data_IF_747046081672
#
_entry.id   IF_747046081672
#
_cell.length_a   1.000
_cell.length_b   1.000
_cell.length_c   1.000
_cell.angle_alpha   90.00
_cell.angle_beta   90.00
_cell.angle_gamma   90.00
#
_symmetry.space_group_name_H-M   'P 1'
#
loop_
_entity.id
_entity.type
_entity.pdbx_description
1 polymer ?
#
# COMPACT_ATOMS: atom_id res chain seq x y z
N UNK A 1 17.19 20.64 5.72
CA UNK A 1 17.22 19.88 3.96
C UNK A 1 15.55 19.00 4.05
N UNK A 2 14.93 19.53 2.58
CA UNK A 2 14.17 18.59 2.34
C UNK A 2 14.47 17.26 2.51
N UNK A 3 13.61 16.06 2.84
CA UNK A 3 13.49 14.75 2.85
C UNK A 3 13.22 14.19 1.28
N UNK A 4 13.30 13.19 0.65
CA UNK A 4 12.78 12.48 -0.24
C UNK A 4 11.11 12.43 -0.28
N UNK A 5 10.51 12.17 0.81
CA UNK A 5 9.77 12.49 1.61
C UNK A 5 8.66 13.40 1.06
N UNK A 6 9.44 14.89 1.17
CA UNK A 6 8.69 16.01 1.26
C UNK A 6 8.83 16.19 -0.51
N UNK A 7 9.50 15.69 -1.11
CA UNK A 7 9.88 15.89 -2.74
C UNK A 7 8.75 15.49 -3.14
N UNK A 8 8.57 13.87 -2.68
CA UNK A 8 7.34 13.12 -3.44
C UNK A 8 6.39 13.72 -3.18
N UNK A 9 5.88 14.14 -1.97
CA UNK A 9 4.44 15.36 -1.29
C UNK A 9 4.59 16.26 -2.06
N UNK A 10 5.49 17.11 -2.44
CA UNK A 10 5.29 18.43 -3.14
C UNK A 10 4.88 17.70 -4.75
N UNK A 11 5.45 16.80 -5.15
CA UNK A 11 5.39 16.49 -6.88
C UNK A 11 3.71 15.61 -6.76
N UNK A 12 3.20 14.94 -5.68
CA UNK A 12 2.09 14.16 -5.62
C UNK A 12 0.99 15.90 -5.83
N UNK A 13 0.97 17.04 -5.03
CA UNK A 13 0.59 18.10 -5.20
C UNK A 13 0.59 18.42 -6.38
N UNK A 14 1.68 18.37 -7.15
CA UNK A 14 1.83 19.10 -8.49
C UNK A 14 1.09 18.47 -9.54
N UNK A 15 0.88 17.32 -9.44
CA UNK A 15 0.20 16.00 -10.57
C UNK A 15 -1.25 16.14 -10.28
N UNK A 16 -1.60 16.49 -8.64
CA UNK A 16 -3.09 16.76 -8.85
C UNK A 16 -3.41 17.81 -9.01
N UNK A 17 -2.76 18.84 -9.46
CA UNK A 17 -3.42 20.32 -9.99
C UNK A 17 -3.29 20.12 -11.25
N UNK A 18 -2.27 19.46 -11.99
CA UNK A 18 -2.64 19.34 -13.14
C UNK A 18 -3.57 18.12 -13.72
N UNK A 19 -4.02 16.92 -12.99
CA UNK A 19 -4.82 16.26 -13.01
C UNK A 19 -6.66 16.88 -12.68
N UNK A 20 -6.43 18.07 -12.12
CA UNK A 20 -8.29 18.83 -11.70
C UNK A 20 -8.16 19.88 -13.09
N UNK A 21 -7.37 20.15 -13.91
CA UNK A 21 -7.19 20.82 -14.92
C UNK A 21 -7.79 19.97 -15.68
N UNK A 22 -7.06 18.61 -16.01
CA UNK A 22 -7.29 17.67 -17.59
C UNK A 22 -8.54 17.19 -17.06
N UNK A 23 -9.18 16.97 -15.75
CA UNK A 23 -10.44 15.90 -15.02
C UNK A 23 -11.16 16.47 -14.20
N UNK A 24 -12.08 17.13 -13.88
CA UNK A 24 -12.22 17.76 -13.03
C UNK A 24 -13.32 17.11 -11.92
N UNK A 25 -13.30 17.07 -10.70
CA UNK A 25 -13.24 16.84 -9.08
C UNK A 25 -14.37 15.92 -9.60
N UNK A 26 -15.85 16.70 -10.32
CA UNK A 26 -16.93 16.03 -10.33
C UNK A 26 -17.32 14.51 -11.34
N UNK A 27 -16.45 15.01 -12.61
CA UNK A 27 -16.03 13.12 -13.79
C UNK A 27 -15.40 12.86 -12.45
N UNK A 28 -14.26 12.50 -11.96
CA UNK A 28 -13.66 11.31 -10.84
C UNK A 28 -15.03 11.18 -10.30
N UNK A 29 -15.64 12.15 -9.67
CA UNK A 29 -16.85 11.73 -8.48
C UNK A 29 -17.98 10.59 -9.46
N UNK A 30 -18.19 10.94 -10.17
CA UNK A 30 -19.69 10.32 -11.13
C UNK A 30 -18.94 8.81 -11.60
N UNK A 31 -17.38 8.33 -11.58
CA UNK A 31 -16.66 7.48 -12.51
C UNK A 31 -16.87 6.91 -11.17
N UNK A 32 -16.34 7.44 -10.10
CA UNK A 32 -16.15 6.46 -9.09
C UNK A 32 -17.76 5.78 -8.50
N UNK A 33 -18.58 6.88 -8.45
CA UNK A 33 -20.12 6.60 -8.08
C UNK A 33 -20.44 5.43 -9.13
N UNK A 34 -19.87 5.08 -10.20
CA UNK A 34 -20.24 4.58 -11.35
C UNK A 34 -19.52 2.99 -11.22
N UNK A 35 -18.55 2.96 -10.12
CA UNK A 35 -17.66 1.51 -9.39
C UNK A 35 -18.56 0.65 -8.22
N UNK A 36 -18.90 -0.43 -8.58
CA UNK A 36 -19.18 -0.97 -7.44
C UNK A 36 -18.55 -0.68 -5.82
N UNK A 37 -19.27 -1.01 -5.06
CA UNK A 37 -18.84 -0.59 -3.28
C UNK A 37 -17.90 -1.53 -2.95
N UNK A 38 -16.18 -0.94 -2.86
CA UNK A 38 -15.63 -2.08 -2.73
C UNK A 38 -15.60 -2.80 -1.23
N UNK A 39 -16.41 -2.20 -0.30
CA UNK A 39 -17.22 -2.82 0.75
C UNK A 39 -16.19 -2.92 1.62
N UNK A 40 -15.15 -2.51 1.84
CA UNK A 40 -13.81 -2.66 2.85
C UNK A 40 -13.32 -4.13 1.94
N UNK A 41 -12.98 -4.52 1.37
CA UNK A 41 -12.78 -6.03 0.99
C UNK A 41 -11.03 -5.80 0.91
N UNK A 42 -10.58 -4.94 1.26
CA UNK A 42 -9.18 -5.34 1.49
C UNK A 42 -8.57 -5.29 3.19
N UNK A 43 -9.19 -4.75 3.70
CA UNK A 43 -9.31 -5.30 5.53
C UNK A 43 -9.85 -6.30 5.82
N UNK A 44 -10.77 -6.97 5.06
CA UNK A 44 -11.75 -8.43 5.05
C UNK A 44 -10.53 -8.83 4.63
N UNK A 45 -9.77 -9.57 3.53
CA UNK A 45 -8.92 -9.83 2.95
C UNK A 45 -7.82 -10.31 3.85
N UNK A 46 -7.21 -9.12 4.90
CA UNK A 46 -6.08 -9.17 5.93
C UNK A 46 -6.79 -9.99 7.57
N UNK A 47 -7.92 -9.62 7.23
CA UNK A 47 -8.38 -10.26 9.02
C UNK A 47 -8.49 -11.72 8.86
N UNK A 48 -7.67 -13.07 8.39
CA UNK A 48 -7.60 -14.01 7.95
C UNK A 48 -7.08 -14.48 9.35
N UNK A 49 -7.07 -15.87 9.61
CA UNK A 49 -6.79 -16.32 10.94
C UNK A 49 -4.76 -16.51 10.60
N UNK A 50 -4.26 -16.73 9.31
CA UNK A 50 -3.23 -16.88 9.01
C UNK A 50 -2.32 -14.98 8.32
N UNK A 51 -1.12 -14.98 8.31
CA UNK A 51 -0.44 -14.08 7.95
C UNK A 51 -0.75 -13.63 6.63
N UNK A 52 -1.82 -12.34 6.15
CA UNK A 52 -1.86 -12.24 4.95
C UNK A 52 -0.11 -11.59 4.02
N UNK A 53 -0.42 -12.09 2.94
CA UNK A 53 0.32 -11.81 1.72
C UNK A 53 -0.17 -10.37 0.98
N UNK A 54 0.33 -9.19 1.09
CA UNK A 54 -0.33 -7.62 0.13
C UNK A 54 1.93 -7.76 -1.06
N UNK A 55 1.06 -8.39 -2.05
CA UNK A 55 2.02 -8.43 -3.43
C UNK A 55 2.06 -7.25 -4.15
N UNK A 56 3.46 -6.64 -3.75
CA UNK A 56 3.39 -5.27 -4.66
C UNK A 56 4.18 -5.33 -5.83
N UNK A 57 2.96 -4.74 -6.95
CA UNK A 57 3.94 -4.41 -8.24
C UNK A 57 4.24 -3.46 -9.03
N UNK A 58 5.91 -3.57 -8.94
CA UNK A 58 6.48 -2.19 -8.60
C UNK A 58 7.80 -2.18 -9.57
N UNK A 59 7.69 -1.38 -10.38
CA UNK A 59 9.08 -1.08 -11.66
C UNK A 59 10.00 -0.68 -10.98
N UNK A 60 10.27 -0.13 -10.24
CA UNK A 60 11.77 1.28 -9.49
C UNK A 60 11.03 1.68 -8.04
N UNK A 61 12.34 2.13 -7.62
CA UNK A 61 11.72 2.82 -6.20
C UNK A 61 13.47 3.87 -6.46
N UNK A 62 13.23 4.66 -5.52
CA UNK A 62 14.18 5.60 -5.41
C UNK A 62 15.32 4.81 -4.60
N UNK A 63 15.28 3.81 -3.33
CA UNK A 63 16.31 3.42 -2.92
C UNK A 63 17.32 2.43 -3.81
N UNK A 64 16.84 1.59 -4.97
CA UNK A 64 17.00 0.49 -5.61
C UNK A 64 17.25 0.70 -7.26
N UNK A 65 16.49 2.34 -7.60
CA UNK A 65 16.10 2.33 -9.24
C UNK A 65 15.42 1.18 -9.49
N UNK A 66 15.57 1.18 -10.99
CA UNK A 66 15.39 -0.12 -11.74
C UNK A 66 15.40 -1.01 -11.42
N UNK A 67 14.17 -1.90 -11.04
CA UNK A 67 14.11 -3.42 -10.61
C UNK A 67 13.57 -4.30 -11.51
N UNK A 68 12.53 -4.24 -12.06
CA UNK A 68 11.73 -4.86 -13.26
C UNK A 68 12.06 -3.83 -15.03
N UNK A 69 13.22 -4.28 -15.64
CA UNK A 69 13.15 -3.81 -16.83
C UNK A 69 12.17 -4.30 -17.45
N UNK A 70 11.66 -5.64 -18.14
CA UNK A 70 10.83 -6.01 -18.12
C UNK A 70 9.52 -6.16 -17.30
N UNK A 71 8.23 -5.37 -17.73
CA UNK A 71 7.49 -5.27 -16.52
C UNK A 71 5.90 -5.03 -17.12
N UNK A 72 5.11 -6.60 -17.49
CA UNK A 72 4.70 -7.15 -17.50
C UNK A 72 3.54 -7.11 -16.35
N UNK A 73 3.34 -5.82 -15.99
CA UNK A 73 2.15 -6.01 -14.50
C UNK A 73 1.25 -6.40 -14.48
N UNK A 74 0.38 -6.80 -15.44
CA UNK A 74 -1.12 -7.60 -15.39
C UNK A 74 -0.74 -8.62 -15.10
N UNK A 75 -0.01 -9.64 -16.28
CA UNK A 75 0.75 -10.76 -15.99
C UNK A 75 1.05 -11.39 -14.71
N UNK A 76 2.11 -9.76 -13.69
CA UNK A 76 2.47 -10.48 -12.74
C UNK A 76 1.73 -9.88 -11.46
N UNK A 77 0.62 -9.36 -11.90
CA UNK A 77 -0.67 -9.39 -10.97
C UNK A 77 -1.32 -10.78 -10.53
N UNK A 78 -1.59 -11.37 -11.66
CA UNK A 78 -2.53 -12.42 -12.43
C UNK A 78 -1.65 -13.93 -11.42
N UNK A 79 -0.12 -13.65 -12.11
CA UNK A 79 0.79 -14.48 -10.87
C UNK A 79 0.52 -14.38 -9.50
N UNK A 80 0.51 -13.57 -8.94
CA UNK A 80 0.88 -13.09 -7.14
C UNK A 80 -0.91 -14.01 -7.36
N UNK A 81 -1.92 -13.31 -7.86
CA UNK A 81 -3.40 -14.21 -7.28
C UNK A 81 -3.17 -15.41 -7.53
N UNK A 82 -2.72 -16.02 -8.66
CA UNK A 82 -2.72 -17.49 -8.83
C UNK A 82 -1.62 -18.20 -7.75
N UNK A 83 -0.70 -18.02 -6.88
CA UNK A 83 0.13 -18.08 -6.12
C UNK A 83 -0.53 -17.84 -4.66
N UNK A 84 -1.25 -17.26 -4.69
CA UNK A 84 -2.42 -17.30 -3.32
C UNK A 84 -2.42 -15.74 -2.50
N UNK A 85 -1.58 -14.62 -3.24
CA UNK A 85 -1.54 -13.07 -2.63
C UNK A 85 -3.15 -12.80 -2.22
N UNK A 86 -2.98 -11.94 -0.89
CA UNK A 86 -4.23 -11.85 -0.29
C UNK A 86 -4.73 -10.78 -0.84
N UNK A 87 -3.67 -9.76 -1.52
CA UNK A 87 -4.31 -8.08 -1.33
C UNK A 87 -2.86 -7.65 -3.10
N UNK A 88 -3.36 -6.98 -3.82
CA UNK A 88 -2.26 -6.54 -4.88
C UNK A 88 -2.08 -5.43 -4.19
N UNK A 89 -0.59 -4.71 -3.75
CA UNK A 89 -0.13 -3.22 -3.95
C UNK A 89 0.26 -2.34 -5.19
N UNK A 90 -0.23 -1.90 -6.06
CA UNK A 90 -0.24 -1.21 -7.20
C UNK A 90 0.92 0.47 -6.89
N UNK A 91 1.98 0.56 -7.39
CA UNK A 91 2.92 1.58 -7.76
C UNK A 91 2.11 2.14 -8.87
N UNK A 92 1.27 3.83 -8.45
CA UNK A 92 0.98 5.01 -9.12
C UNK A 92 1.82 5.90 -9.28
N UNK A 93 2.84 6.27 -8.53
CA UNK A 93 3.71 7.21 -8.99
C UNK A 93 4.72 7.34 -9.87
N UNK A 94 4.71 8.12 -10.79
CA UNK A 94 5.07 7.75 -11.82
C UNK A 94 6.60 8.13 -12.17
N UNK A 95 6.91 8.77 -10.98
CA UNK A 95 8.55 10.01 -11.77
C UNK A 95 10.10 9.01 -10.66
N UNK A 96 9.47 8.13 -9.33
CA UNK A 96 10.40 7.68 -8.52
C UNK A 96 10.42 5.98 -9.05
N UNK A 97 8.83 5.71 -8.66
CA UNK A 97 8.81 4.62 -8.60
C UNK A 97 8.70 4.23 -10.41
N UNK A 98 8.16 4.98 -11.21
CA UNK A 98 7.78 4.80 -12.40
C UNK A 98 6.55 3.86 -12.65
N UNK A 99 5.75 4.25 -11.51
CA UNK A 99 4.14 3.39 -11.74
C UNK A 99 3.43 4.59 -12.65
N UNK A 100 1.92 3.75 -12.46
CA UNK A 100 0.83 4.65 -13.27
C UNK A 100 -0.50 3.89 -12.66
N UNK A 101 -1.49 5.22 -13.11
CA UNK A 101 -2.66 5.30 -12.51
C UNK A 101 -3.36 4.16 -13.53
N UNK A 102 -2.80 4.07 -14.90
CA UNK A 102 -3.81 2.85 -15.76
C UNK A 102 -3.24 1.35 -15.21
N UNK A 103 -2.21 1.67 -14.71
CA UNK A 103 -1.35 0.38 -13.79
C UNK A 103 -2.42 -0.30 -13.06
N UNK A 104 -3.07 0.59 -12.11
CA UNK A 104 -3.94 0.01 -11.35
C UNK A 104 -4.83 -0.28 -12.00
N UNK A 105 -5.91 0.48 -13.08
CA UNK A 105 -7.25 0.40 -13.88
C UNK A 105 -7.27 -0.98 -14.13
N UNK A 106 -6.10 -1.57 -14.55
CA UNK A 106 -5.95 -2.68 -15.71
C UNK A 106 -5.79 -3.91 -14.70
N UNK A 107 -4.99 -3.63 -13.89
CA UNK A 107 -4.81 -4.42 -12.77
C UNK A 107 -6.53 -5.44 -12.23
N UNK A 108 -6.72 -3.92 -11.61
CA UNK A 108 -7.97 -4.18 -11.10
C UNK A 108 -9.07 -4.81 -11.57
N UNK A 109 -9.03 -4.78 -13.18
CA UNK A 109 -10.09 -5.36 -14.11
C UNK A 109 -9.80 -6.61 -14.36
N UNK A 110 -8.32 -7.28 -13.86
CA UNK A 110 -7.50 -8.64 -14.25
C UNK A 110 -7.53 -9.46 -13.11
N UNK A 111 -7.80 -9.03 -11.71
CA UNK A 111 -7.27 -9.47 -10.84
C UNK A 111 -8.55 -9.47 -9.30
N UNK A 112 -9.10 -10.44 -8.84
CA UNK A 112 -10.22 -10.63 -7.88
C UNK A 112 -10.59 -10.23 -6.75
N UNK A 113 -8.83 -10.45 -6.06
CA UNK A 113 -8.12 -9.86 -4.44
C UNK A 113 -8.34 -8.46 -5.08
N UNK A 114 -8.41 -7.80 -3.91
CA UNK A 114 -8.43 -6.77 -3.59
C UNK A 114 -6.90 -5.95 -3.60
N UNK A 115 -7.33 -4.51 -4.62
CA UNK A 115 -5.85 -3.55 -5.17
C UNK A 115 -5.98 -2.35 -4.41
N UNK A 116 -4.51 -2.58 -3.40
CA UNK A 116 -4.03 -1.21 -3.06
C UNK A 116 -3.60 -0.07 -3.76
N UNK A 117 -3.98 0.93 -3.92
CA UNK A 117 -3.11 2.20 -4.55
C UNK A 117 -2.02 2.82 -3.53
N UNK A 118 -1.00 2.27 -4.13
CA UNK A 118 0.19 2.82 -3.42
C UNK A 118 1.08 4.10 -4.29
N UNK A 119 0.39 5.08 -3.47
CA UNK A 119 1.00 6.38 -3.83
C UNK A 119 1.28 7.77 -2.34
N UNK A 120 1.52 8.62 -3.00
CA UNK A 120 1.71 9.67 -1.94
C UNK A 120 0.29 10.35 -1.50
N UNK A 121 -0.68 10.22 -1.25
CA UNK A 121 -2.18 10.43 -1.28
C UNK A 121 -2.00 12.30 -0.10
N UNK A 122 -2.14 13.16 -1.00
CA UNK A 122 -2.03 14.37 -0.06
C UNK A 122 -3.58 15.40 -0.43
N UNK A 123 -4.18 14.62 -1.34
CA UNK A 123 -5.42 15.26 -1.90
C UNK A 123 -6.53 14.86 -1.82
N UNK A 124 -7.76 14.82 -1.46
CA UNK A 124 -9.30 14.24 -1.81
C UNK A 124 -9.05 13.74 -2.91
N UNK A 125 -8.71 13.91 -4.08
CA UNK A 125 -9.16 13.78 -5.33
C UNK A 125 -8.20 12.52 -5.70
N UNK A 126 -7.33 12.44 -4.82
CA UNK A 126 -6.34 11.02 -5.32
C UNK A 126 -7.55 10.18 -4.72
N UNK A 127 -8.30 9.58 -3.70
CA UNK A 127 -9.01 9.10 -3.28
C UNK A 127 -9.88 8.69 -4.51
N UNK A 128 -10.78 10.02 -4.50
CA UNK A 128 -11.93 10.13 -5.74
C UNK A 128 -11.15 9.10 -6.68
N UNK A 129 -10.10 9.34 -7.12
CA UNK A 129 -9.41 8.89 -8.25
C UNK A 129 -8.86 7.33 -8.11
N UNK A 130 -8.71 7.01 -7.47
CA UNK A 130 -8.58 5.64 -6.90
C UNK A 130 -9.80 4.67 -7.30
N UNK A 131 -10.98 4.89 -6.37
CA UNK A 131 -12.04 4.53 -6.48
C UNK A 131 -12.45 4.37 -7.88
N UNK A 132 -12.30 5.51 -8.68
CA UNK A 132 -12.96 5.77 -10.09
C UNK A 132 -11.70 4.39 -10.93
N UNK A 133 -10.43 4.41 -10.45
CA UNK A 133 -9.75 2.96 -10.93
C UNK A 133 -9.95 1.55 -10.53
N UNK A 134 -10.70 1.14 -9.93
CA UNK A 134 -11.07 0.36 -9.22
C UNK A 134 -10.16 -0.40 -7.88
N UNK A 135 -9.52 0.75 -7.34
CA UNK A 135 -9.13 0.33 -5.96
C UNK A 135 -9.95 -0.01 -4.86
N UNK A 136 -9.45 -1.09 -4.31
CA UNK A 136 -10.40 -1.42 -2.51
C UNK A 136 -9.66 -0.44 -1.54
N UNK A 137 -8.49 -0.27 -1.83
CA UNK A 137 -7.37 0.79 -0.50
C UNK A 137 -6.63 1.61 -0.66
N UNK A 138 -6.39 2.82 -0.17
CA UNK A 138 -5.57 3.77 -0.30
C UNK A 138 -4.62 3.81 0.76
N UNK A 139 -3.66 3.77 0.43
CA UNK A 139 -2.03 4.48 1.10
C UNK A 139 -2.66 5.89 2.08
N UNK A 140 -2.36 6.23 3.22
CA UNK A 140 -2.37 7.64 4.11
C UNK A 140 -1.25 7.34 4.71
N UNK A 141 -0.41 8.15 4.29
CA UNK A 141 1.29 8.45 4.95
C UNK A 141 1.45 9.37 6.57
N UNK A 142 1.60 9.53 7.71
CA UNK A 142 1.35 9.96 9.10
C UNK A 142 2.53 11.00 8.41
N UNK A 143 3.60 11.12 7.97
CA UNK A 143 4.55 11.70 7.77
C UNK A 143 4.43 12.83 6.84
N UNK A 144 3.18 13.05 6.32
CA UNK A 144 2.74 13.97 4.65
C UNK A 144 1.54 14.62 4.99
N UNK A 145 1.11 13.96 6.06
CA UNK A 145 -0.61 13.94 6.43
C UNK A 145 -0.31 15.44 7.73
N UNK A 146 -1.04 16.22 8.20
CA UNK A 146 -1.13 16.53 9.30
C UNK A 146 -2.80 15.91 10.03
N UNK A 147 -2.78 15.66 11.59
CA UNK A 147 -4.15 14.96 11.59
C UNK A 147 -5.34 15.44 11.28
N UNK A 148 -5.68 16.28 11.22
CA UNK A 148 -7.22 17.04 10.48
C UNK A 148 -7.04 16.41 8.59
N UNK A 149 -6.06 16.47 8.22
CA UNK A 149 -6.08 15.67 6.69
C UNK A 149 -6.20 14.00 6.79
N UNK A 150 -5.51 13.42 7.88
CA UNK A 150 -5.26 11.98 7.85
C UNK A 150 -6.56 12.00 8.12
N UNK A 151 -7.33 12.48 9.42
CA UNK A 151 -8.81 12.35 9.85
C UNK A 151 -9.90 12.33 8.73
N UNK A 152 -9.78 13.16 7.80
CA UNK A 152 -10.28 13.56 6.69
C UNK A 152 -10.31 12.66 5.24
N UNK A 153 -9.40 12.57 5.27
CA UNK A 153 -8.98 11.40 4.12
C UNK A 153 -9.51 9.82 4.19
N UNK A 154 -9.45 9.71 5.72
CA UNK A 154 -9.54 8.20 6.28
C UNK A 154 -11.37 8.22 5.85
N UNK A 155 -11.91 9.43 6.50
CA UNK A 155 -13.29 9.39 6.41
C UNK A 155 -13.99 9.22 4.91
N UNK A 156 -13.13 10.46 4.05
CA UNK A 156 -13.71 10.03 2.84
C UNK A 156 -13.54 8.95 2.26
N UNK A 157 -12.57 8.22 2.55
CA UNK A 157 -12.33 7.01 2.10
C UNK A 157 -13.25 5.38 2.65
N UNK A 158 -13.83 5.76 4.07
CA UNK A 158 -14.70 5.24 4.55
C UNK A 158 -15.94 5.38 3.72
N UNK A 159 -16.31 6.48 3.58
CA UNK A 159 -17.92 7.16 2.71
C UNK A 159 -17.51 6.13 1.72
N UNK A 160 -16.54 5.93 0.53
CA UNK A 160 -16.24 5.56 -0.68
C UNK A 160 -16.57 3.82 -0.49
N UNK A 161 -16.46 3.18 0.54
CA UNK A 161 -16.03 1.76 1.10
C UNK A 161 -14.35 1.65 0.97
N UNK A 162 -13.86 2.26 0.42
CA UNK A 162 -12.16 2.21 0.36
C UNK A 162 -11.74 1.61 1.68
N UNK A 163 -10.70 0.39 2.32
CA UNK A 163 -9.90 1.08 3.35
C UNK A 163 -8.48 1.59 3.05
N UNK A 164 -8.29 2.14 4.08
CA UNK A 164 -7.06 2.40 4.34
C UNK A 164 -5.85 2.26 5.49
N UNK A 165 -4.99 1.82 4.43
CA UNK A 165 -3.15 1.97 4.84
C UNK A 165 -3.00 2.84 5.34
N UNK A 166 -2.76 3.21 6.93
CA UNK A 166 -2.22 4.19 7.84
C UNK A 166 -0.57 3.76 7.83
N UNK A 167 0.33 4.32 6.97
CA UNK A 167 1.24 4.01 7.46
C UNK A 167 2.42 5.25 8.55
N UNK A 168 2.93 4.43 9.26
CA UNK A 168 3.67 5.10 10.31
C UNK A 168 5.00 4.30 10.69
N UNK A 169 6.02 4.93 11.20
CA UNK A 169 7.31 5.10 11.32
C UNK A 169 8.09 5.08 12.36
N UNK A 170 6.95 5.60 13.48
CA UNK A 170 7.38 5.85 14.92
C UNK A 170 6.10 5.69 15.74
N UNK A 171 6.29 5.67 17.00
CA UNK A 171 5.54 5.84 18.02
C UNK A 171 4.12 6.80 18.25
N UNK A 172 4.80 8.06 17.93
CA UNK A 172 4.22 9.48 17.59
C UNK A 172 3.13 8.73 16.28
N UNK A 173 3.81 8.39 15.38
CA UNK A 173 2.88 8.11 14.18
C UNK A 173 1.95 7.11 14.17
N UNK A 174 2.12 5.94 15.32
CA UNK A 174 1.51 5.29 15.20
C UNK A 174 0.07 6.10 16.22
N UNK A 175 0.61 6.44 17.71
CA UNK A 175 -0.88 7.53 18.29
C UNK A 175 -1.49 7.98 17.02
N UNK A 176 -0.75 8.82 16.50
CA UNK A 176 -1.47 9.74 15.56
C UNK A 176 -2.47 8.96 14.71
N UNK A 177 -2.55 7.69 14.26
CA UNK A 177 -2.98 7.10 12.95
C UNK A 177 -4.19 6.17 14.06
N UNK A 178 -3.95 6.11 15.13
CA UNK A 178 -4.96 5.45 16.35
C UNK A 178 -6.20 6.09 16.57
N UNK A 179 -5.60 7.57 16.54
CA UNK A 179 -6.32 8.90 16.95
C UNK A 179 -6.96 8.80 15.80
N UNK A 180 -6.92 9.37 14.33
CA UNK A 180 -7.08 9.66 13.42
C UNK A 180 -8.33 8.21 13.04
N UNK A 181 -8.35 7.01 13.76
CA UNK A 181 -9.21 5.80 13.78
C UNK A 181 -9.01 5.05 12.42
N UNK A 182 -7.45 4.73 12.38
CA UNK A 182 -7.02 3.68 11.23
C UNK A 182 -7.38 2.23 11.96
N UNK A 183 -7.88 1.63 11.14
CA UNK A 183 -8.32 -0.04 11.09
C UNK A 183 -7.27 -0.88 10.73
N UNK A 184 -6.42 -0.24 9.66
CA UNK A 184 -5.29 -1.13 9.24
C UNK A 184 -3.97 -0.31 9.40
N UNK A 185 -2.78 -0.27 9.80
CA UNK A 185 -1.59 -0.02 10.64
C UNK A 185 -0.55 -0.42 9.59
N UNK A 186 0.20 0.46 8.81
CA UNK A 186 1.36 -0.14 8.71
C UNK A 186 2.18 0.20 9.16
N UNK A 187 3.22 -0.55 9.08
CA UNK A 187 4.55 -0.38 10.12
C UNK A 187 5.87 -0.31 8.96
N UNK A 188 6.46 0.95 8.63
CA UNK A 188 7.21 0.80 7.74
C UNK A 188 8.93 0.51 8.35
N UNK A 189 9.10 -0.62 7.97
CA UNK A 189 10.62 -0.76 8.99
C UNK A 189 11.80 -0.10 7.66
N UNK A 190 11.57 0.44 6.96
CA UNK A 190 12.39 1.46 5.73
C UNK A 190 12.34 2.92 6.24
N UNK A 191 13.45 3.32 7.08
CA UNK A 191 13.52 4.48 6.97
C UNK A 191 13.92 5.85 6.01
N UNK A 192 12.81 6.55 5.60
CA UNK A 192 13.06 7.30 4.26
C UNK A 192 13.54 8.30 4.13
N UNK A 193 14.54 8.74 5.39
CA UNK A 193 15.82 9.30 5.05
C UNK A 193 16.84 8.97 4.41
N UNK A 194 17.14 7.61 5.17
CA UNK A 194 18.81 6.75 4.88
C UNK A 194 18.49 5.78 4.16
N UNK A 195 17.33 5.02 3.46
CA UNK A 195 16.79 3.98 3.24
C UNK A 195 17.38 2.82 4.24
N UNK A 196 17.44 3.28 4.88
CA UNK A 196 18.39 1.51 6.24
C UNK A 196 16.93 1.03 6.44
N UNK A 197 16.76 -0.01 6.79
CA UNK A 197 15.85 -1.66 7.12
C UNK A 197 15.75 -2.02 8.22
N UNK A 198 15.23 -1.49 9.53
CA UNK A 198 15.27 -2.00 10.89
C UNK A 198 13.78 -2.53 10.96
N UNK A 199 13.77 -4.09 10.21
CA UNK A 199 12.76 -5.25 10.92
C UNK A 199 12.20 -5.09 12.50
N UNK A 200 13.31 -4.86 13.66
CA UNK A 200 12.99 -4.55 15.11
C UNK A 200 11.95 -3.32 15.44
N UNK A 201 11.93 -2.53 14.09
CA UNK A 201 10.67 -1.66 13.79
C UNK A 201 9.22 -1.67 14.05
N UNK A 202 9.18 -3.45 13.97
CA UNK A 202 7.85 -3.44 13.53
C UNK A 202 7.49 -3.83 15.14
N UNK A 203 8.46 -5.13 15.63
CA UNK A 203 8.58 -5.42 16.72
C UNK A 203 8.08 -4.43 17.92
N UNK A 204 9.27 -3.68 17.71
CA UNK A 204 8.73 -2.77 19.07
C UNK A 204 7.27 -1.71 18.99
N UNK A 205 6.76 -1.46 17.89
CA UNK A 205 5.83 -1.10 17.50
C UNK A 205 4.57 -1.29 17.43
N UNK A 206 4.83 -3.05 17.54
CA UNK A 206 3.30 -3.85 17.36
C UNK A 206 3.01 -3.90 18.87
N UNK A 207 3.74 -3.08 19.97
CA UNK A 207 3.20 -3.28 21.74
C UNK A 207 2.37 -2.34 21.38
N UNK A 208 1.98 -1.20 20.70
CA UNK A 208 1.56 -0.35 20.74
C UNK A 208 0.15 -0.50 19.81
N UNK A 209 -0.37 -1.24 19.20
CA UNK A 209 -1.06 -1.23 18.34
C UNK A 209 -2.26 -2.34 18.71
N UNK A 210 -3.32 -1.69 18.79
CA UNK A 210 -4.81 -2.84 19.55
C UNK A 210 -4.87 -3.89 18.71
N UNK A 211 -5.56 -4.94 19.34
CA UNK A 211 -5.35 -6.00 18.60
C UNK A 211 -7.08 -6.10 18.22
N UNK A 212 -7.91 -5.01 17.79
CA UNK A 212 -8.76 -4.76 16.81
C UNK A 212 -8.44 -4.00 15.70
N UNK A 213 -6.97 -3.65 15.55
CA UNK A 213 -6.60 -2.98 14.88
C UNK A 213 -5.41 -3.70 13.85
N UNK A 214 -6.01 -4.32 12.88
CA UNK A 214 -5.08 -5.29 11.47
C UNK A 214 -3.51 -4.14 11.49
N UNK A 215 -2.46 -4.94 11.32
CA UNK A 215 -1.24 -4.66 11.82
C UNK A 215 -0.64 -5.08 10.74
N UNK A 216 0.05 -4.62 9.62
CA UNK A 216 0.76 -4.57 8.23
C UNK A 216 2.17 -4.42 8.60
N UNK A 217 3.03 -5.34 8.23
CA UNK A 217 4.83 -4.70 8.15
C UNK A 217 5.04 -4.58 6.85
N UNK A 218 5.80 -3.48 6.78
CA UNK A 218 6.40 -3.21 5.16
C UNK A 218 7.63 -2.87 5.34
N UNK A 219 8.17 -3.48 4.58
CA UNK A 219 9.69 -3.35 3.86
C UNK A 219 10.53 -4.46 4.77
N UNK A 220 11.56 -5.30 3.58
CA UNK A 220 12.61 -5.56 5.07
C UNK A 220 12.53 -7.50 4.55
N UNK A 221 11.35 -7.95 4.20
CA UNK A 221 11.03 -9.37 4.38
C UNK A 221 11.58 -9.47 2.65
N UNK A 222 12.46 -10.83 3.43
CA UNK A 222 13.42 -11.52 1.98
C UNK A 222 13.17 -13.48 2.09
N UNK A 223 13.31 -13.82 3.34
CA UNK A 223 13.16 -14.93 3.40
C UNK A 223 12.21 -15.75 4.31
N UNK A 224 11.85 -17.03 4.54
CA UNK A 224 10.69 -17.80 5.47
C UNK A 224 11.14 -17.24 6.70
N UNK A 225 12.26 -17.43 7.24
CA UNK A 225 12.34 -17.16 8.82
C UNK A 225 11.62 -15.69 9.03
N UNK A 226 11.94 -14.49 8.21
CA UNK A 226 11.48 -13.41 8.07
C UNK A 226 10.00 -13.00 8.83
N UNK A 227 9.26 -14.01 7.69
CA UNK A 227 8.07 -14.35 7.93
C UNK A 227 7.41 -14.45 8.88
N UNK A 228 8.36 -15.96 9.54
CA UNK A 228 7.49 -16.55 10.69
C UNK A 228 8.02 -15.94 12.08
N UNK A 229 9.36 -14.72 11.77
CA UNK A 229 9.39 -13.99 13.23
C UNK A 229 8.25 -12.99 12.82
N UNK A 230 7.68 -12.25 12.05
CA UNK A 230 6.45 -11.50 11.81
C UNK A 230 5.35 -12.18 12.53
N UNK A 231 5.01 -13.63 12.01
CA UNK A 231 3.64 -14.47 12.75
C UNK A 231 3.86 -14.41 14.29
N UNK A 232 5.23 -14.56 14.72
CA UNK A 232 5.53 -14.16 16.23
C UNK A 232 5.28 -13.23 16.68
N UNK A 233 5.06 -11.77 15.95
CA UNK A 233 5.23 -10.47 16.47
C UNK A 233 3.72 -10.33 16.71
N UNK A 234 2.73 -11.11 15.61
CA UNK A 234 1.44 -11.02 15.83
C UNK A 234 1.08 -9.98 14.71
N UNK A 235 1.87 -10.02 13.50
CA UNK A 235 1.39 -9.12 12.30
C UNK A 235 0.18 -9.72 11.66
N UNK A 236 -0.83 -9.18 11.21
CA UNK A 236 -1.73 -9.91 10.14
C UNK A 236 -1.51 -9.78 9.10
N UNK A 237 -0.95 -8.77 8.27
CA UNK A 237 -0.21 -9.08 7.41
C UNK A 237 1.14 -8.58 7.02
N UNK A 238 2.02 -9.16 5.67
CA UNK A 238 2.83 -8.27 5.20
C UNK A 238 2.90 -7.59 3.54
N UNK A 239 3.74 -6.40 3.85
CA UNK A 239 3.67 -5.99 2.43
C UNK A 239 5.26 -6.18 1.69
N UNK A 240 5.05 -7.15 0.46
CA UNK A 240 6.31 -7.40 -0.10
C UNK A 240 6.06 -6.79 -1.51
N UNK A 241 7.37 -6.19 -1.90
CA UNK A 241 7.47 -6.07 -3.36
C UNK A 241 9.17 -6.37 -3.84
N UNK A 242 10.35 -5.88 -3.41
CA UNK A 242 11.30 -6.32 -4.16
C UNK A 242 11.79 -7.76 -4.45
N UNK A 243 11.80 -8.16 -3.00
CA UNK A 243 11.64 -9.93 -2.75
C UNK A 243 10.78 -10.64 -3.55
N UNK A 244 10.05 -10.31 -4.40
CA UNK A 244 8.86 -11.25 -5.39
C UNK A 244 9.18 -10.32 -6.63
N UNK A 245 9.72 -8.78 -6.85
CA UNK A 245 9.68 -8.34 -8.23
C UNK A 245 10.90 -9.14 -9.03
N UNK A 246 11.54 -9.52 -8.32
CA UNK A 246 13.39 -10.01 -8.29
C UNK A 246 13.18 -11.56 -8.83
N UNK A 247 12.37 -12.05 -7.62
CA UNK A 247 12.61 -13.71 -8.31
C UNK A 247 11.97 -13.90 -9.45
N UNK A 248 12.85 -15.15 -10.08
CA UNK A 248 12.52 -15.76 -11.27
C UNK A 248 10.85 -16.22 -11.28
N UNK A 249 10.64 -16.80 -10.62
CA UNK A 249 9.37 -17.45 -10.27
C UNK A 249 8.56 -17.13 -9.00
N UNK A 250 7.94 -16.25 -9.15
CA UNK A 250 7.17 -15.62 -8.05
C UNK A 250 6.19 -16.58 -7.28
N UNK A 251 5.28 -17.32 -7.85
CA UNK A 251 4.78 -18.46 -7.18
C UNK A 251 5.93 -19.31 -6.46
N UNK A 252 6.76 -19.75 -6.36
CA UNK A 252 7.80 -20.70 -6.14
C UNK A 252 8.45 -19.69 -4.72
N UNK A 253 8.64 -18.53 -5.21
CA UNK A 253 8.68 -17.27 -4.00
C UNK A 253 7.65 -17.45 -3.06
N UNK A 254 6.97 -16.97 -3.65
CA UNK A 254 5.80 -16.57 -2.54
C UNK A 254 5.29 -18.02 -1.47
N UNK A 255 5.51 -19.33 -2.01
CA UNK A 255 5.00 -20.70 -1.36
C UNK A 255 6.50 -20.56 -0.58
N UNK A 256 7.33 -20.28 -0.33
CA UNK A 256 8.78 -20.72 0.03
C UNK A 256 8.82 -19.78 0.85
N UNK A 257 8.14 -18.27 0.99
CA UNK A 257 7.79 -17.41 2.21
C UNK A 257 7.15 -17.72 3.03
N UNK A 258 5.86 -18.27 2.58
CA UNK A 258 4.50 -19.01 3.12
C UNK A 258 4.83 -20.11 4.50
N UNK A 259 6.22 -20.78 4.00
CA UNK A 259 6.94 -22.02 4.67
C UNK A 259 6.26 -23.20 4.03
N UNK A 260 5.43 -22.91 2.86
CA UNK A 260 4.89 -24.22 2.32
C UNK A 260 6.16 -24.82 1.19
N UNK A 261 6.69 -25.70 1.78
CA UNK A 261 8.05 -26.10 1.30
C UNK A 261 8.77 -27.75 1.91
#
# INVERSE_FOLDING_TARGET
>A
MATILDELAMYAKMRVVEAKQREPLSVVQARADARPDPGFAFEKALAGPDLAFICEVKKASPSKGLIAPEFPYVQIAREYEAAGADAISVLTEPKWFLGSKEYLNEISAEVSIPCLRKDFTVDEYMIWSAKARGASAVLLICTILDDARLRAFRELADDLGLSTLVEAHDEKEVERALKAGARVLGVNNRNLKDFTVDTENSRRLRALIPDDVLYVSESGVKTAEDVALLREVGADAVLIGETLMRAPDKTAKLAELRGAG
#
